data_IF_736348102923
#
_entry.id   IF_736348102923
#
_cell.length_a   1.000
_cell.length_b   1.000
_cell.length_c   1.000
_cell.angle_alpha   90.00
_cell.angle_beta   90.00
_cell.angle_gamma   90.00
#
_symmetry.space_group_name_H-M   'P 1'
#
loop_
_entity.id
_entity.type
_entity.pdbx_description
1 polymer ?
#
# COMPACT_ATOMS: atom_id res chain seq x y z
N UNK A 1 -7.95 9.52 18.54
CA UNK A 1 -7.22 9.87 17.74
C UNK A 1 -7.04 9.45 16.46
N UNK A 2 -6.83 10.98 15.45
CA UNK A 2 -6.99 10.86 13.91
C UNK A 2 -6.42 9.47 13.11
N UNK A 3 -7.08 9.03 12.05
CA UNK A 3 -6.63 8.60 11.03
C UNK A 3 -5.51 8.94 10.42
N UNK A 4 -4.20 8.35 10.51
CA UNK A 4 -3.13 9.20 9.48
C UNK A 4 -2.71 7.50 8.92
N UNK A 5 -1.41 8.02 8.37
CA UNK A 5 -0.28 7.11 7.78
C UNK A 5 0.65 7.19 9.01
N UNK A 6 1.24 6.22 9.12
CA UNK A 6 2.19 6.63 10.60
C UNK A 6 3.28 6.29 10.28
N UNK A 7 3.73 5.67 8.73
CA UNK A 7 5.30 6.24 8.29
C UNK A 7 4.73 5.39 6.64
N UNK A 8 4.88 6.82 5.89
CA UNK A 8 4.70 6.68 4.37
C UNK A 8 5.59 5.98 3.65
N UNK A 9 5.31 4.87 2.92
CA UNK A 9 6.06 4.07 1.76
C UNK A 9 7.35 5.05 1.25
N UNK A 10 8.28 4.26 0.94
CA UNK A 10 9.78 4.90 0.94
C UNK A 10 9.85 4.81 -1.13
N UNK A 11 10.39 5.44 -2.06
CA UNK A 11 10.45 4.81 -3.11
C UNK A 11 12.06 4.03 -3.12
N UNK A 12 11.88 3.17 -3.79
CA UNK A 12 12.53 1.57 -3.65
C UNK A 12 13.38 1.36 -5.22
N UNK A 13 14.69 1.74 -5.72
CA UNK A 13 15.27 1.15 -6.71
C UNK A 13 15.64 -0.47 -6.69
N UNK A 14 14.93 -0.65 -7.45
CA UNK A 14 14.91 -2.88 -7.71
C UNK A 14 15.85 -2.77 -8.97
N UNK A 15 16.37 -4.05 -8.85
CA UNK A 15 16.97 -4.80 -10.45
C UNK A 15 15.92 -5.39 -10.58
N UNK A 16 15.66 -6.12 -12.05
CA UNK A 16 15.02 -7.00 -12.66
C UNK A 16 15.25 -8.30 -12.21
N UNK A 17 14.05 -8.56 -11.85
CA UNK A 17 13.77 -10.37 -10.65
C UNK A 17 14.23 -9.89 -9.53
N UNK A 18 14.55 -8.80 -8.97
CA UNK A 18 14.02 -8.78 -7.32
C UNK A 18 12.73 -8.51 -6.79
N UNK A 19 12.52 -9.32 -5.52
CA UNK A 19 11.19 -8.62 -5.31
C UNK A 19 10.95 -7.57 -3.65
N UNK A 20 9.99 -6.91 -4.46
CA UNK A 20 10.08 -5.33 -3.29
C UNK A 20 9.05 -5.33 -2.57
N UNK A 21 8.62 -5.02 -1.64
CA UNK A 21 7.98 -5.15 -0.29
C UNK A 21 8.03 -3.65 0.32
N UNK A 22 6.46 -2.97 -0.79
CA UNK A 22 5.80 -1.84 0.16
C UNK A 22 5.38 -2.29 1.14
N UNK A 23 5.79 -0.78 2.66
CA UNK A 23 5.03 -1.21 4.11
C UNK A 23 4.00 0.09 4.06
N UNK A 24 3.14 0.03 4.39
CA UNK A 24 2.49 1.45 4.77
C UNK A 24 1.65 0.97 6.13
N UNK A 25 1.92 1.26 7.26
CA UNK A 25 0.92 0.91 8.49
C UNK A 25 0.57 2.18 8.74
N UNK A 26 -0.47 2.56 8.92
CA UNK A 26 -1.69 2.89 9.18
C UNK A 26 -2.61 2.47 10.82
N UNK A 27 -2.79 4.13 11.22
CA UNK A 27 -3.27 3.90 12.49
C UNK A 27 -4.95 4.87 12.03
N UNK A 28 -5.84 3.87 12.20
CA UNK A 28 -7.22 4.43 12.24
C UNK A 28 -7.99 5.33 13.50
N UNK A 29 -8.84 6.02 13.37
CA UNK A 29 -9.56 6.58 14.32
C UNK A 29 -10.22 5.62 14.95
N UNK A 30 -10.45 5.40 16.24
CA UNK A 30 -11.26 4.07 16.60
C UNK A 30 -12.50 4.22 16.47
N UNK A 31 -13.07 5.70 16.34
CA UNK A 31 -15.11 5.55 15.66
C UNK A 31 -15.23 5.22 14.35
N UNK A 32 -13.68 4.74 13.19
CA UNK A 32 -13.59 4.78 12.37
C UNK A 32 -13.09 3.17 11.60
N UNK A 33 -12.74 2.87 13.01
CA UNK A 33 -11.74 1.31 12.78
C UNK A 33 -12.96 0.40 12.35
N UNK A 34 -14.08 0.27 12.26
CA UNK A 34 -14.88 -0.43 11.39
C UNK A 34 -14.76 -0.56 9.99
N UNK A 35 -15.09 0.36 9.50
CA UNK A 35 -15.18 0.98 7.83
C UNK A 35 -13.86 1.49 7.73
N UNK A 36 -12.87 1.60 8.00
CA UNK A 36 -11.49 2.17 7.80
C UNK A 36 -10.83 1.37 7.09
N UNK A 37 -10.74 1.58 5.52
CA UNK A 37 -9.80 0.43 4.49
C UNK A 37 -8.56 1.48 4.21
N UNK A 38 -7.82 0.64 3.88
CA UNK A 38 -5.87 0.91 3.08
C UNK A 38 -5.99 0.34 1.42
N UNK A 39 -6.14 1.22 0.90
CA UNK A 39 -6.13 0.12 -0.60
C UNK A 39 -4.54 0.77 -1.74
N UNK A 40 -3.99 -0.01 -2.10
CA UNK A 40 -2.54 0.42 -3.43
C UNK A 40 -3.45 1.00 -4.21
N UNK A 41 -3.00 1.68 -4.74
CA UNK A 41 -3.22 2.07 -6.10
C UNK A 41 -2.06 2.33 -7.12
N UNK A 42 -2.31 2.17 -8.14
CA UNK A 42 -1.73 2.35 -9.32
C UNK A 42 -1.73 2.97 -10.67
N UNK A 43 -1.38 4.36 -11.22
CA UNK A 43 -1.70 5.41 -12.00
C UNK A 43 -3.61 5.57 -11.59
N UNK A 44 -3.66 5.88 -10.33
CA UNK A 44 -5.26 6.28 -9.96
C UNK A 44 -5.90 5.20 -9.70
N UNK A 45 -5.51 3.85 -10.05
CA UNK A 45 -6.84 2.55 -10.05
C UNK A 45 -6.39 1.85 -8.83
N UNK A 46 -7.31 1.22 -8.23
CA UNK A 46 -6.78 -0.01 -7.14
C UNK A 46 -5.77 -0.59 -7.99
N UNK A 47 -4.51 -1.19 -7.34
CA UNK A 47 -4.11 -2.25 -7.57
C UNK A 47 -4.25 -3.52 -7.12
N UNK A 48 -5.29 -4.79 -8.05
CA UNK A 48 -5.29 -5.56 -7.91
C UNK A 48 -4.55 -6.75 -8.13
N UNK A 49 -4.39 -8.14 -7.37
CA UNK A 49 -3.42 -8.89 -7.97
C UNK A 49 -3.22 -9.38 -9.41
N UNK A 50 -2.16 -8.76 -10.03
CA UNK A 50 -1.56 -8.91 -11.28
C UNK A 50 -0.68 -10.07 -11.30
N UNK A 51 -0.99 -11.39 -11.94
CA UNK A 51 0.34 -12.35 -11.99
C UNK A 51 1.25 -11.84 -12.56
N UNK A 52 2.51 -12.35 -12.14
CA UNK A 52 3.91 -11.98 -12.71
C UNK A 52 3.60 -11.77 -13.98
N UNK A 53 3.64 -10.73 -14.50
CA UNK A 53 3.53 -10.86 -16.19
C UNK A 53 4.79 -10.90 -16.72
N UNK A 54 5.54 -11.80 -16.55
CA UNK A 54 6.73 -12.43 -17.74
C UNK A 54 5.89 -13.24 -18.67
N UNK A 55 5.73 -12.77 -19.72
CA UNK A 55 5.34 -13.01 -21.26
C UNK A 55 6.38 -12.61 -21.92
#
# INVERSE_FOLDING_TARGET
APTRIAVPPRNITAKKGETVTFRCPVTFDPALASRGHLEWLWDGKVLSETPDSNR
#
